data_IF_773188054917
#
_entry.id   IF_773188054917
#
_cell.length_a   1.000
_cell.length_b   1.000
_cell.length_c   1.000
_cell.angle_alpha   90.00
_cell.angle_beta   90.00
_cell.angle_gamma   90.00
#
_symmetry.space_group_name_H-M   'P 1'
#
loop_
_entity.id
_entity.type
_entity.pdbx_description
1 polymer ?
#
# COMPACT_ATOMS: atom_id res chain seq x y z
N UNK A 1 -6.46 3.54 4.34
CA UNK A 1 -6.59 3.79 5.66
C UNK A 1 -6.42 5.43 5.37
N UNK A 2 -7.57 6.07 6.56
CA UNK A 2 -7.88 7.17 6.48
C UNK A 2 -6.58 8.03 6.89
N UNK A 3 -5.29 7.55 7.33
CA UNK A 3 -4.53 8.61 7.31
C UNK A 3 -3.38 7.91 6.41
N UNK A 4 -3.61 7.31 5.31
CA UNK A 4 -2.37 6.87 4.35
C UNK A 4 -1.52 6.00 4.81
N UNK A 5 -1.51 5.05 5.76
CA UNK A 5 -0.53 4.65 6.17
C UNK A 5 -0.23 2.73 5.45
N UNK A 6 -1.12 2.93 4.33
CA UNK A 6 -0.93 1.43 3.69
C UNK A 6 -0.78 1.69 2.01
N UNK A 7 0.47 1.50 1.80
CA UNK A 7 1.18 2.34 0.09
C UNK A 7 0.00 1.44 -1.15
N UNK A 8 -0.54 0.65 -1.06
CA UNK A 8 -1.47 -0.32 -1.82
C UNK A 8 -2.55 -0.79 -1.61
N UNK A 9 -3.58 -1.38 -2.32
CA UNK A 9 -5.00 -1.73 -1.79
C UNK A 9 -4.45 -3.62 -1.60
N UNK A 10 -3.30 -4.02 -2.13
CA UNK A 10 -2.39 -5.33 -2.30
C UNK A 10 -2.69 -5.22 -0.87
N UNK A 11 -1.93 -4.34 -0.10
CA UNK A 11 -1.00 -4.80 1.26
C UNK A 11 -2.34 -4.29 2.18
N UNK A 12 -3.42 -3.04 2.10
CA UNK A 12 -4.52 -3.46 2.62
C UNK A 12 -5.21 -4.64 3.07
N UNK A 13 -5.16 -5.39 2.23
CA UNK A 13 -5.60 -6.88 2.16
C UNK A 13 -4.98 -8.12 2.93
N UNK A 14 -3.74 -7.49 2.76
CA UNK A 14 -2.57 -8.36 3.57
C UNK A 14 -2.17 -7.91 5.03
N UNK A 15 -2.50 -7.44 5.80
CA UNK A 15 -2.08 -6.62 7.04
C UNK A 15 -0.10 -7.09 7.15
N UNK A 16 -0.07 -8.87 7.58
CA UNK A 16 1.60 -9.01 7.37
C UNK A 16 2.23 -8.84 6.72
N UNK A 17 1.84 -8.11 5.73
CA UNK A 17 3.06 -7.74 4.62
C UNK A 17 3.13 -5.93 4.53
N UNK A 18 2.29 -5.03 5.31
CA UNK A 18 2.28 -3.86 5.32
C UNK A 18 3.87 -3.65 5.79
N UNK A 19 4.86 -2.93 4.75
CA UNK A 19 5.79 -2.10 5.89
C UNK A 19 5.02 -1.13 6.59
N UNK A 20 6.94 -1.11 7.56
CA UNK A 20 6.23 -0.26 8.56
C UNK A 20 7.09 1.11 7.91
N UNK A 21 7.99 1.36 6.96
CA UNK A 21 8.25 2.65 6.35
C UNK A 21 8.06 2.84 4.88
N UNK A 22 7.68 3.84 4.06
CA UNK A 22 7.84 3.85 3.31
C UNK A 22 8.29 5.22 2.80
N UNK A 23 7.94 5.33 1.54
CA UNK A 23 8.05 6.65 0.76
C UNK A 23 6.95 7.38 0.09
N UNK A 24 6.87 8.60 0.44
CA UNK A 24 5.42 8.69 -0.27
C UNK A 24 5.80 10.69 -0.88
N UNK A 25 4.81 11.39 -2.44
CA UNK A 25 5.28 11.83 -2.59
C UNK A 25 5.86 11.63 -4.00
N UNK A 26 5.86 11.85 -4.98
CA UNK A 26 6.96 12.19 -6.56
C UNK A 26 6.96 10.37 -7.05
N UNK A 27 5.85 9.69 -6.20
CA UNK A 27 6.25 7.83 -6.57
C UNK A 27 5.48 7.54 -8.01
N UNK A 28 6.38 6.38 -8.22
CA UNK A 28 5.58 5.42 -9.37
C UNK A 28 4.99 4.96 -8.76
N UNK A 29 3.65 4.46 -9.73
CA UNK A 29 2.30 3.40 -9.46
C UNK A 29 3.26 1.83 -9.76
N UNK A 30 2.91 1.22 -8.87
CA UNK A 30 2.59 -0.08 -8.63
C UNK A 30 1.00 -0.40 -9.31
N UNK A 31 1.03 -1.08 -10.68
CA UNK A 31 -0.21 -1.15 -11.56
C UNK A 31 -0.67 -2.33 -10.62
N UNK A 32 -0.07 -3.64 -10.70
CA UNK A 32 -0.09 -4.70 -9.83
C UNK A 32 -0.66 -4.80 -8.60
N UNK A 33 0.02 -4.31 -7.94
CA UNK A 33 -0.74 -4.27 -6.62
C UNK A 33 -1.67 -2.89 -6.21
N UNK A 34 -1.40 -2.13 -7.04
CA UNK A 34 -2.68 -0.59 -6.94
C UNK A 34 -2.12 -0.05 -5.98
N UNK A 35 -0.91 0.79 -5.88
CA UNK A 35 -0.86 1.73 -5.33
C UNK A 35 0.74 2.57 -5.37
N UNK A 36 1.35 2.83 -4.55
CA UNK A 36 3.37 3.21 -4.55
C UNK A 36 3.66 1.72 -5.01
N UNK A 37 4.58 2.50 -5.88
CA UNK A 37 5.99 1.44 -6.06
C UNK A 37 6.70 1.79 -4.95
N UNK A 38 7.00 0.36 -4.06
CA UNK A 38 7.98 0.54 -2.97
C UNK A 38 9.56 0.26 -3.11
N UNK A 39 10.06 -0.27 -4.71
CA UNK A 39 10.95 -0.64 -4.99
C UNK A 39 11.48 -0.06 -6.38
N UNK A 40 11.38 1.55 -6.92
CA UNK A 40 11.22 2.17 -8.32
C UNK A 40 12.82 1.99 -9.04
N UNK A 41 12.99 1.67 -10.26
CA UNK A 41 14.30 1.59 -10.72
C UNK A 41 15.20 2.84 -10.06
N UNK A 42 16.03 2.39 -9.91
CA UNK A 42 17.09 3.63 -9.47
C UNK A 42 17.34 4.78 -10.11
N UNK A 43 17.04 5.01 -11.29
CA UNK A 43 16.97 5.93 -12.52
C UNK A 43 15.48 6.89 -11.80
N UNK A 44 14.71 6.60 -11.68
CA UNK A 44 13.34 7.30 -11.22
C UNK A 44 13.79 8.51 -10.36
N UNK A 45 12.99 9.19 -11.17
CA UNK A 45 13.27 10.68 -10.86
C UNK A 45 11.35 11.29 -10.39
N UNK A 46 11.50 11.95 -8.85
CA UNK A 46 10.73 11.72 -8.40
C UNK A 46 9.81 13.39 -8.67
N UNK A 47 8.59 13.73 -9.28
CA UNK A 47 8.06 14.82 -9.72
C UNK A 47 7.52 15.61 -8.58
N UNK A 48 7.97 15.66 -7.23
CA UNK A 48 7.92 16.14 -5.95
C UNK A 48 8.91 15.55 -5.06
N UNK A 49 9.06 16.38 -4.00
CA UNK A 49 10.24 16.11 -3.07
C UNK A 49 9.34 15.06 -2.32
N UNK A 50 10.00 13.70 -2.10
CA UNK A 50 9.37 12.70 -1.22
C UNK A 50 9.56 12.85 0.22
N UNK A 51 8.21 12.40 1.15
CA UNK A 51 8.30 12.74 2.24
C UNK A 51 8.65 10.68 2.89
N UNK A 52 9.22 10.77 3.85
CA UNK A 52 8.72 9.23 4.59
C UNK A 52 7.61 9.11 5.78
N UNK A 53 6.76 7.93 5.25
CA UNK A 53 5.97 7.59 6.13
C UNK A 53 6.63 6.32 6.96
N UNK A 54 6.41 6.71 8.81
CA UNK A 54 7.22 5.79 9.17
C UNK A 54 5.39 5.67 10.36
N UNK A 55 5.33 4.35 10.28
CA UNK A 55 3.89 3.98 10.61
C UNK A 55 3.61 3.70 12.34
N UNK A 56 5.16 3.67 13.35
CA UNK A 56 5.09 3.67 14.17
C UNK A 56 4.58 5.30 15.47
N UNK A 57 5.07 6.47 13.96
CA UNK A 57 4.70 7.81 14.47
C UNK A 57 2.99 7.81 14.96
N UNK A 58 2.96 8.81 15.97
CA UNK A 58 1.64 9.37 16.25
C UNK A 58 0.82 9.50 15.41
N UNK A 59 -0.71 8.99 15.18
CA UNK A 59 -1.66 9.07 13.96
C UNK A 59 -1.12 8.43 12.91
N UNK A 60 0.29 7.84 12.71
CA UNK A 60 0.20 7.22 11.28
C UNK A 60 0.44 5.14 11.59
N UNK A 61 0.16 4.85 12.54
CA UNK A 61 -0.49 3.45 12.35
C UNK A 61 -1.19 2.89 11.05
N UNK A 62 -0.40 1.60 10.82
CA UNK A 62 -0.73 0.77 9.62
C UNK A 62 -1.86 -0.31 10.12
N UNK A 63 -2.17 0.01 11.26
CA UNK A 63 -2.93 -1.30 11.85
C UNK A 63 -4.43 -0.71 11.63
N UNK A 64 -5.36 -1.59 11.66
CA UNK A 64 -6.69 -1.94 11.55
C UNK A 64 -7.16 -2.44 10.09
N UNK A 65 -8.66 -2.98 9.89
CA UNK A 65 -9.20 -3.13 8.88
C UNK A 65 -8.56 -4.79 8.22
N UNK A 66 -8.76 -5.80 9.35
CA UNK A 66 -8.08 -6.93 8.89
C UNK A 66 -8.78 -7.98 8.72
N UNK A 67 -10.31 -7.15 10.21
CA UNK A 67 -11.62 -8.63 10.04
C UNK A 67 -12.33 -8.76 8.23
N UNK A 68 -12.19 -8.09 7.59
CA UNK A 68 -12.69 -7.94 6.28
C UNK A 68 -12.27 -8.79 5.50
N UNK A 69 -10.71 -8.80 5.69
CA UNK A 69 -9.58 -10.04 4.95
C UNK A 69 -9.61 -11.43 5.21
N UNK A 70 -10.10 -11.51 6.70
CA UNK A 70 -9.49 -12.85 7.27
C UNK A 70 -9.86 -13.83 6.75
N UNK A 71 -11.10 -14.17 6.29
CA UNK A 71 -11.95 -14.88 5.90
C UNK A 71 -11.33 -15.69 4.43
N UNK A 72 -10.51 -14.57 3.68
CA UNK A 72 -10.11 -14.69 2.47
C UNK A 72 -8.88 -15.55 1.98
N UNK A 73 -8.30 -16.64 1.54
CA UNK A 73 -7.61 -16.91 0.96
C UNK A 73 -7.01 -16.44 -0.10
N UNK A 74 -5.68 -16.52 -0.44
CA UNK A 74 -4.90 -15.53 -1.50
C UNK A 74 -5.14 -15.29 -2.33
N UNK A 75 -5.94 -16.22 -3.16
CA UNK A 75 -6.60 -16.45 -4.32
C UNK A 75 -8.03 -15.62 -4.44
N UNK A 76 -8.21 -15.49 -3.43
CA UNK A 76 -9.72 -14.84 -3.12
C UNK A 76 -9.21 -13.26 -3.24
N UNK A 77 -8.30 -12.78 -2.15
CA UNK A 77 -7.55 -11.29 -2.15
C UNK A 77 -7.39 -10.84 -3.61
N UNK A 78 -6.33 -11.87 -4.79
CA UNK A 78 -6.01 -11.45 -5.71
C UNK A 78 -7.68 -11.13 -6.59
N UNK A 79 -8.39 -12.40 -6.59
CA UNK A 79 -9.63 -11.84 -7.81
C UNK A 79 -10.63 -10.55 -6.98
N UNK A 80 -10.21 -10.25 -5.75
CA UNK A 80 -10.59 -9.15 -5.20
C UNK A 80 -10.13 -7.93 -5.91
N UNK A 81 -8.86 -7.67 -6.03
CA UNK A 81 -8.02 -6.71 -6.20
C UNK A 81 -7.98 -6.70 -7.64
N UNK A 82 -8.06 -7.51 -8.96
CA UNK A 82 -8.58 -7.48 -10.10
C UNK A 82 -9.91 -6.90 -10.60
N UNK A 83 -10.95 -7.16 -9.39
CA UNK A 83 -12.07 -6.69 -9.55
C UNK A 83 -12.21 -5.14 -8.85
N UNK A 84 -11.44 -5.14 -8.17
CA UNK A 84 -11.31 -3.43 -7.51
C UNK A 84 -10.31 -2.69 -8.67
N UNK A 85 -9.44 -2.88 -9.53
CA UNK A 85 -8.78 -2.58 -10.88
C UNK A 85 -9.65 -2.08 -11.97
N UNK A 86 -10.64 -2.45 -11.70
CA UNK A 86 -12.10 -2.25 -13.05
C UNK A 86 -12.94 -0.87 -12.58
N UNK A 87 -12.87 -0.46 -11.35
CA UNK A 87 -13.88 0.71 -10.89
C UNK A 87 -13.02 2.24 -11.09
#
# INVERSE_FOLDING_TARGET
LHNGSVPTLWHLMRPAARPARFMVGGHRLDLARVGIDLAPPTDYQPWSIPAEVDTTAFGLSNSGHEVGFAGLGEAEKDALLDYLKLL
#
